data_IF_187178291163
#
_entry.id   IF_187178291163
#
_cell.length_a   1.000
_cell.length_b   1.000
_cell.length_c   1.000
_cell.angle_alpha   90.00
_cell.angle_beta   90.00
_cell.angle_gamma   90.00
#
_symmetry.space_group_name_H-M   'P 1'
#
loop_
_entity.id
_entity.type
_entity.pdbx_description
1 polymer ?
#
# COMPACT_ATOMS: atom_id res chain seq x y z
N UNK A 1 -68.64 13.08 5.48
CA UNK A 1 -67.03 13.51 5.13
C UNK A 1 -66.67 13.88 6.96
N UNK A 2 -65.77 13.16 7.20
CA UNK A 2 -65.01 13.05 8.46
C UNK A 2 -64.59 11.31 9.23
N UNK A 3 -64.31 10.60 8.24
CA UNK A 3 -63.71 9.25 8.96
C UNK A 3 -62.40 9.72 8.28
N UNK A 4 -61.34 9.94 7.63
CA UNK A 4 -60.06 9.68 7.00
C UNK A 4 -59.34 10.33 8.49
N UNK A 5 -59.76 11.41 9.16
CA UNK A 5 -58.89 12.66 10.13
C UNK A 5 -59.10 11.58 11.28
N UNK A 6 -59.60 10.30 11.93
CA UNK A 6 -59.41 10.04 12.88
C UNK A 6 -58.15 8.35 13.09
N UNK A 7 -57.77 8.02 11.64
CA UNK A 7 -57.39 7.01 11.68
C UNK A 7 -55.88 7.64 11.58
N UNK A 8 -55.69 8.57 10.95
CA UNK A 8 -54.47 9.65 10.87
C UNK A 8 -54.14 10.06 12.07
N UNK A 9 -54.92 10.56 12.67
CA UNK A 9 -55.11 10.28 14.59
C UNK A 9 -54.29 9.41 15.23
N UNK A 10 -55.21 8.10 14.97
CA UNK A 10 -54.62 6.84 16.08
C UNK A 10 -53.33 6.14 15.05
N UNK A 11 -53.13 6.73 14.16
CA UNK A 11 -51.58 5.99 13.83
C UNK A 11 -50.43 7.04 14.28
N UNK A 12 -50.98 8.23 14.01
CA UNK A 12 -49.42 9.18 14.74
C UNK A 12 -49.67 9.02 16.35
N UNK A 13 -50.51 8.77 17.36
CA UNK A 13 -50.25 8.31 18.45
C UNK A 13 -49.27 6.90 18.74
N UNK A 14 -49.94 5.94 18.04
CA UNK A 14 -49.55 4.84 18.33
C UNK A 14 -47.92 5.00 17.72
N UNK A 15 -47.74 5.93 16.70
CA UNK A 15 -46.35 5.94 16.29
C UNK A 15 -45.23 6.70 17.36
N UNK A 16 -46.03 7.80 17.95
CA UNK A 16 -45.45 8.22 19.36
C UNK A 16 -45.15 6.90 20.62
N UNK A 17 -46.04 6.07 20.54
CA UNK A 17 -45.39 5.12 21.60
C UNK A 17 -44.89 4.14 20.92
N UNK A 18 -44.29 4.44 20.06
CA UNK A 18 -43.11 2.94 19.26
C UNK A 18 -41.73 4.20 19.42
N UNK A 19 -41.79 5.80 19.02
CA UNK A 19 -40.53 6.56 19.50
C UNK A 19 -40.50 6.41 21.14
N UNK A 20 -41.20 6.53 22.02
CA UNK A 20 -41.16 6.60 23.46
C UNK A 20 -40.59 5.36 24.02
N UNK A 21 -40.95 4.19 23.49
CA UNK A 21 -40.81 2.64 23.66
C UNK A 21 -38.76 2.25 23.60
N UNK A 22 -38.84 2.91 22.21
CA UNK A 22 -37.27 2.93 21.31
C UNK A 22 -36.60 3.67 22.01
N UNK A 23 -37.07 5.40 22.68
CA UNK A 23 -36.36 6.11 23.33
C UNK A 23 -36.05 5.39 24.82
N UNK A 24 -36.86 4.90 25.31
CA UNK A 24 -36.62 4.34 26.49
C UNK A 24 -35.91 2.96 26.43
N UNK A 25 -35.80 2.36 25.48
CA UNK A 25 -34.73 1.24 25.10
C UNK A 25 -32.94 2.04 25.16
N UNK A 26 -33.26 2.89 24.36
CA UNK A 26 -31.87 3.90 23.96
C UNK A 26 -31.44 4.54 25.43
N UNK A 27 -31.94 4.87 26.18
CA UNK A 27 -31.81 5.24 27.63
C UNK A 27 -31.44 3.70 28.76
N UNK A 28 -32.55 2.76 28.48
CA UNK A 28 -32.38 1.77 29.60
C UNK A 28 -30.85 1.20 29.02
N UNK A 29 -30.76 0.76 27.42
CA UNK A 29 -29.33 0.10 27.18
C UNK A 29 -28.18 1.12 26.88
N UNK A 30 -27.88 2.17 27.48
CA UNK A 30 -26.54 3.07 27.92
C UNK A 30 -25.77 2.62 26.05
N UNK A 31 -26.71 3.32 25.26
CA UNK A 31 -26.60 3.49 23.90
C UNK A 31 -25.02 3.47 23.71
N UNK A 32 -24.61 4.80 23.95
CA UNK A 32 -23.39 5.54 23.94
C UNK A 32 -22.21 5.29 24.96
N UNK A 33 -22.62 4.70 26.04
CA UNK A 33 -22.17 3.64 26.84
C UNK A 33 -21.21 2.80 26.29
N UNK A 34 -21.78 2.27 25.55
CA UNK A 34 -21.74 0.98 24.70
C UNK A 34 -20.72 1.23 23.30
N UNK A 35 -20.89 2.22 23.09
CA UNK A 35 -20.71 2.68 21.75
C UNK A 35 -18.96 2.97 22.08
N UNK A 36 -19.24 3.84 22.84
CA UNK A 36 -17.42 4.35 23.64
C UNK A 36 -16.86 3.32 23.96
N UNK A 37 -17.26 1.96 24.53
CA UNK A 37 -16.55 1.05 25.03
C UNK A 37 -15.82 0.14 24.22
N UNK A 38 -16.77 0.04 22.67
CA UNK A 38 -16.54 -0.85 21.76
C UNK A 38 -15.72 0.09 20.69
N UNK A 39 -15.73 1.57 20.72
CA UNK A 39 -14.83 2.19 20.09
C UNK A 39 -13.14 2.22 20.97
N UNK A 40 -13.02 2.38 22.10
CA UNK A 40 -11.82 1.98 22.86
C UNK A 40 -11.22 0.51 23.13
N UNK A 41 -12.39 -0.34 22.81
CA UNK A 41 -11.88 -1.43 22.19
C UNK A 41 -11.14 -1.83 21.05
N UNK A 42 -11.92 -1.29 20.09
CA UNK A 42 -11.41 -1.65 18.67
C UNK A 42 -9.92 -0.08 18.37
N UNK A 43 -9.92 0.78 19.19
CA UNK A 43 -8.18 1.67 19.28
C UNK A 43 -7.81 0.58 19.85
N UNK A 44 -7.60 0.06 21.04
CA UNK A 44 -6.52 -1.15 21.49
C UNK A 44 -6.21 -2.17 20.57
N UNK A 45 -7.04 -2.76 20.15
CA UNK A 45 -7.14 -3.71 18.85
C UNK A 45 -6.56 -3.29 17.54
N UNK A 46 -6.66 -2.01 17.20
CA UNK A 46 -5.43 -1.60 16.29
C UNK A 46 -4.48 -1.08 17.07
N UNK A 47 -3.95 -0.50 18.13
CA UNK A 47 -2.72 -0.53 18.50
C UNK A 47 -2.27 -1.38 18.23
N UNK A 48 -2.55 -2.76 19.45
CA UNK A 48 -1.59 -3.96 19.54
C UNK A 48 -0.98 -4.50 17.94
N UNK A 49 -2.39 -4.45 17.27
CA UNK A 49 -1.75 -5.08 15.81
C UNK A 49 -0.94 -4.51 15.27
N UNK A 50 -1.01 -3.10 15.11
CA UNK A 50 0.25 -1.85 14.25
C UNK A 50 1.43 -2.09 15.01
N UNK A 51 1.87 -2.70 16.59
CA UNK A 51 2.78 -3.02 17.46
C UNK A 51 3.37 -4.21 16.76
N UNK A 52 2.62 -5.16 16.45
CA UNK A 52 2.69 -6.63 16.24
C UNK A 52 3.30 -6.11 14.21
N UNK A 53 3.05 -4.97 13.72
CA UNK A 53 2.78 -5.03 12.24
C UNK A 53 4.57 -4.74 12.03
N UNK A 54 4.90 -3.35 13.15
CA UNK A 54 6.01 -2.60 13.33
C UNK A 54 6.94 -3.28 13.17
N UNK A 55 7.51 -4.28 13.64
CA UNK A 55 8.57 -5.31 13.32
C UNK A 55 8.90 -5.99 11.99
N UNK A 56 7.89 -5.95 11.60
CA UNK A 56 7.80 -6.67 10.01
C UNK A 56 8.04 -5.79 9.29
N UNK A 57 7.31 -4.33 9.39
CA UNK A 57 7.55 -3.53 8.20
C UNK A 57 8.68 -2.85 8.45
N UNK A 58 9.63 -3.00 9.46
CA UNK A 58 11.06 -2.50 9.56
C UNK A 58 11.64 -3.74 9.04
N UNK A 59 11.84 -4.86 9.31
CA UNK A 59 12.27 -6.08 8.00
C UNK A 59 12.13 -5.96 6.56
N UNK A 60 10.87 -5.02 6.30
CA UNK A 60 10.48 -5.06 4.78
C UNK A 60 10.98 -4.04 4.15
N UNK A 61 11.67 -2.94 5.01
CA UNK A 61 11.59 -2.08 4.59
C UNK A 61 13.28 -1.66 4.54
N UNK A 62 13.75 -2.81 5.24
CA UNK A 62 15.42 -2.89 5.38
C UNK A 62 16.12 -3.66 4.37
N UNK A 63 14.81 -4.80 4.10
CA UNK A 63 15.07 -5.73 2.37
C UNK A 63 14.68 -5.14 1.28
N UNK A 64 13.78 -3.98 1.40
CA UNK A 64 13.40 -2.98 0.19
C UNK A 64 14.63 -2.12 -0.42
N UNK A 65 15.21 -1.98 0.92
CA UNK A 65 16.26 -0.82 1.05
C UNK A 65 17.51 -1.44 0.56
N UNK A 66 17.86 -2.46 1.14
CA UNK A 66 18.80 -3.58 0.58
C UNK A 66 18.65 -3.74 -0.91
N UNK A 67 17.57 -3.97 -1.80
CA UNK A 67 17.14 -4.59 -2.95
C UNK A 67 17.46 -3.57 -3.71
N UNK A 68 16.68 -2.19 -3.39
CA UNK A 68 16.73 -0.95 -3.99
C UNK A 68 19.08 -0.29 -4.24
N UNK A 69 19.24 -0.13 -3.35
CA UNK A 69 20.98 -0.46 -3.50
C UNK A 69 21.31 -1.05 -4.70
N UNK A 70 21.19 -2.29 -4.31
CA UNK A 70 21.77 -3.34 -5.35
C UNK A 70 21.33 -3.42 -6.72
N UNK A 71 20.23 -2.93 -7.05
CA UNK A 71 19.77 -1.91 -8.57
C UNK A 71 20.34 -0.76 -8.94
N UNK A 72 20.35 0.29 -7.68
CA UNK A 72 21.42 1.18 -7.66
C UNK A 72 22.90 0.52 -8.68
N UNK A 73 23.22 -0.07 -7.36
CA UNK A 73 25.06 -0.16 -8.07
C UNK A 73 25.13 -1.14 -9.33
N UNK A 74 24.13 -2.03 -9.74
CA UNK A 74 24.43 -2.65 -11.31
C UNK A 74 23.83 -1.40 -12.14
N UNK A 75 23.07 -0.39 -12.14
CA UNK A 75 22.52 0.20 -13.03
C UNK A 75 23.86 1.23 -12.56
N UNK A 76 24.93 1.85 -12.10
CA UNK A 76 26.22 2.55 -11.73
C UNK A 76 27.40 1.83 -12.79
N UNK A 77 27.11 0.31 -12.49
CA UNK A 77 28.32 -0.82 -12.97
C UNK A 77 27.72 -0.57 -14.23
N UNK A 78 26.38 -0.42 -14.98
CA UNK A 78 26.49 -0.22 -16.66
C UNK A 78 27.24 1.04 -16.57
N UNK A 79 27.11 1.96 -16.45
CA UNK A 79 27.54 3.08 -16.54
C UNK A 79 29.26 3.34 -16.39
N UNK A 80 29.92 2.67 -15.53
CA UNK A 80 30.85 2.46 -15.39
C UNK A 80 31.69 1.70 -16.88
N UNK A 81 31.04 0.51 -16.57
CA UNK A 81 31.29 -0.49 -17.86
C UNK A 81 30.84 0.46 -19.16
N UNK A 82 29.85 0.92 -19.68
CA UNK A 82 29.99 1.97 -20.59
C UNK A 82 30.92 3.17 -20.79
N UNK A 83 31.51 3.59 -19.71
CA UNK A 83 32.19 4.53 -19.91
C UNK A 83 33.88 4.09 -20.09
N UNK A 84 34.05 2.86 -19.57
CA UNK A 84 35.07 2.19 -19.88
C UNK A 84 35.38 1.52 -20.92
N UNK A 85 33.89 0.95 -21.62
CA UNK A 85 34.10 0.71 -23.38
C UNK A 85 34.64 1.80 -24.09
N UNK A 86 34.08 3.13 -23.86
CA UNK A 86 34.48 4.57 -24.45
C UNK A 86 35.97 4.67 -24.51
N UNK A 87 36.09 4.59 -22.91
CA UNK A 87 37.75 5.17 -22.64
C UNK A 87 38.56 4.09 -23.26
N UNK A 88 38.66 2.82 -23.26
CA UNK A 88 39.15 1.82 -23.95
C UNK A 88 39.41 2.09 -25.22
N UNK A 89 37.76 2.51 -26.08
CA UNK A 89 37.71 2.92 -27.95
C UNK A 89 38.99 3.75 -28.09
N UNK A 90 38.55 5.01 -27.25
CA UNK A 90 39.24 6.53 -27.36
C UNK A 90 40.58 6.58 -27.03
N UNK A 91 41.05 5.21 -26.54
CA UNK A 91 42.65 4.87 -25.97
C UNK A 91 43.54 4.61 -27.17
N UNK A 92 42.72 3.41 -27.72
CA UNK A 92 43.04 2.39 -29.19
C UNK A 92 42.83 3.22 -30.52
N UNK A 93 42.28 4.51 -30.34
CA UNK A 93 41.87 4.74 -31.42
C UNK A 93 43.07 5.77 -32.02
N UNK A 94 43.09 6.67 -30.80
CA UNK A 94 44.02 7.94 -30.65
C UNK A 94 45.85 7.90 -30.71
N UNK A 95 46.16 6.24 -30.17
CA UNK A 95 47.30 6.20 -29.76
C UNK A 95 48.31 4.97 -30.32
N UNK A 96 47.41 3.77 -30.73
CA UNK A 96 47.84 2.21 -30.76
C UNK A 96 47.42 2.02 -32.70
N UNK A 97 45.78 2.62 -32.69
CA UNK A 97 45.71 2.05 -34.50
C UNK A 97 44.75 2.88 -34.69
N UNK A 98 44.96 3.76 -36.20
CA UNK A 98 44.03 4.12 -37.17
C UNK A 98 42.75 3.63 -37.22
N UNK A 99 42.10 4.86 -37.46
CA UNK A 99 40.58 4.77 -37.07
C UNK A 99 40.14 3.38 -38.33
N UNK A 100 40.76 3.21 -39.24
CA UNK A 100 40.61 1.79 -40.45
C UNK A 100 40.52 0.69 -39.64
N UNK A 101 41.43 0.37 -38.55
CA UNK A 101 41.53 -0.93 -37.64
C UNK A 101 40.61 -1.08 -37.16
N UNK A 102 39.95 -0.10 -35.90
CA UNK A 102 38.81 0.04 -34.98
C UNK A 102 37.29 -0.05 -35.63
N UNK A 103 36.89 0.33 -36.94
CA UNK A 103 35.71 -0.25 -37.63
C UNK A 103 34.97 -1.64 -37.64
N UNK A 104 35.66 -2.47 -37.82
CA UNK A 104 35.60 -3.88 -37.38
C UNK A 104 35.24 -4.74 -36.42
N UNK A 105 35.75 -3.62 -35.17
CA UNK A 105 35.97 -4.42 -33.85
C UNK A 105 34.78 -3.58 -32.98
N UNK A 106 34.47 -2.02 -33.25
CA UNK A 106 33.09 -1.82 -32.99
C UNK A 106 32.06 -2.15 -33.22
N UNK A 107 31.69 -2.58 -34.71
CA UNK A 107 30.71 -3.36 -35.31
C UNK A 107 30.60 -4.81 -34.42
N UNK A 108 31.67 -5.30 -34.16
CA UNK A 108 31.44 -6.91 -33.27
C UNK A 108 30.67 -6.20 -32.24
N UNK A 109 31.48 -5.56 -31.63
CA UNK A 109 31.03 -4.79 -30.38
C UNK A 109 29.25 -4.35 -30.03
N UNK A 110 29.24 -3.19 -30.95
CA UNK A 110 27.97 -3.37 -30.92
C UNK A 110 26.53 -4.60 -31.33
N UNK A 111 27.22 -5.57 -32.05
CA UNK A 111 26.50 -6.58 -32.45
C UNK A 111 26.30 -7.49 -31.12
N UNK A 112 26.99 -7.99 -30.40
CA UNK A 112 27.50 -8.22 -29.73
C UNK A 112 26.57 -7.62 -27.78
N UNK A 113 26.75 -6.71 -27.96
CA UNK A 113 25.65 -5.72 -27.03
C UNK A 113 24.50 -6.01 -27.36
N UNK A 114 23.51 -6.04 -29.19
CA UNK A 114 22.76 -6.06 -29.00
C UNK A 114 21.95 -7.47 -29.07
N UNK A 115 22.89 -8.42 -29.21
CA UNK A 115 22.39 -9.83 -29.02
C UNK A 115 22.52 -10.19 -27.60
N UNK A 116 23.28 -9.50 -26.56
CA UNK A 116 23.31 -9.70 -25.47
C UNK A 116 21.65 -8.92 -24.97
N UNK A 117 21.22 -7.91 -24.99
CA UNK A 117 20.24 -7.61 -25.08
C UNK A 117 18.98 -8.10 -25.47
N UNK A 118 18.97 -8.37 -26.65
CA UNK A 118 18.04 -9.75 -26.91
C UNK A 118 17.98 -11.31 -26.10
N UNK A 119 19.19 -11.49 -25.67
CA UNK A 119 18.92 -12.59 -25.29
C UNK A 119 18.78 -12.42 -23.51
N UNK A 120 18.71 -11.34 -23.09
CA UNK A 120 18.01 -10.70 -21.77
C UNK A 120 17.45 -10.68 -22.09
N UNK A 121 16.15 -10.16 -23.04
CA UNK A 121 14.65 -10.23 -23.25
C UNK A 121 14.33 -11.32 -23.83
N UNK A 122 14.45 -12.14 -24.27
CA UNK A 122 14.09 -13.68 -24.49
C UNK A 122 14.10 -14.46 -22.94
N UNK A 123 15.07 -14.36 -22.41
CA UNK A 123 15.18 -15.21 -21.15
C UNK A 123 14.27 -14.36 -19.99
N UNK A 124 14.03 -13.00 -20.01
CA UNK A 124 12.83 -11.84 -19.12
C UNK A 124 11.60 -12.41 -19.72
N UNK A 125 11.10 -12.11 -21.09
CA UNK A 125 10.19 -11.97 -21.48
C UNK A 125 9.27 -10.87 -21.41
N UNK A 126 9.83 -9.91 -20.96
CA UNK A 126 9.43 -8.26 -21.02
C UNK A 126 10.61 -6.90 -21.66
N UNK A 127 9.96 -6.52 -22.24
CA UNK A 127 10.96 -5.17 -23.04
C UNK A 127 11.78 -4.43 -21.97
N UNK A 128 13.14 -3.72 -22.52
CA UNK A 128 13.85 -3.59 -21.62
C UNK A 128 13.14 -1.93 -20.96
N UNK A 129 12.10 -1.74 -19.90
CA UNK A 129 11.72 -0.42 -20.05
C UNK A 129 11.81 -0.13 -18.14
N UNK A 130 12.82 0.59 -18.25
CA UNK A 130 13.54 0.91 -16.65
C UNK A 130 12.88 0.49 -15.48
N UNK A 131 11.72 1.34 -15.23
CA UNK A 131 11.09 0.98 -14.46
C UNK A 131 10.53 -0.48 -14.14
N UNK A 132 9.93 -0.93 -14.80
CA UNK A 132 9.33 -2.40 -14.95
C UNK A 132 10.44 -3.63 -14.84
N UNK A 133 11.88 -3.53 -15.02
CA UNK A 133 12.95 -4.16 -14.91
C UNK A 133 13.20 -3.89 -13.40
N UNK A 134 13.33 -2.75 -12.77
CA UNK A 134 13.28 -2.45 -11.38
C UNK A 134 12.42 -3.27 -10.53
N UNK A 135 11.39 -3.26 -10.94
CA UNK A 135 9.99 -3.79 -9.60
C UNK A 135 10.48 -5.30 -9.60
N UNK A 136 10.73 -5.93 -11.00
CA UNK A 136 10.56 -7.29 -10.98
C UNK A 136 11.76 -7.67 -10.27
N UNK A 137 13.04 -7.04 -10.27
CA UNK A 137 14.46 -7.37 -9.47
C UNK A 137 14.21 -7.37 -7.86
N UNK A 138 13.57 -6.51 -8.01
CA UNK A 138 12.64 -5.77 -6.74
C UNK A 138 11.92 -6.93 -5.60
N UNK A 139 11.17 -7.50 -6.44
CA UNK A 139 9.74 -8.67 -6.78
C UNK A 139 10.62 -9.83 -6.25
N UNK A 140 11.68 -10.17 -7.27
CA UNK A 140 12.55 -11.55 -6.77
C UNK A 140 13.41 -11.51 -5.87
N UNK A 141 14.18 -10.39 -5.45
CA UNK A 141 14.88 -10.25 -4.56
C UNK A 141 14.16 -9.88 -3.13
N UNK A 142 13.24 -9.39 -3.07
CA UNK A 142 12.00 -9.52 -2.00
C UNK A 142 11.51 -10.90 -1.82
N UNK A 143 11.02 -11.52 -2.14
CA UNK A 143 10.62 -13.11 -2.22
C UNK A 143 12.11 -13.62 -2.22
N UNK A 144 12.77 -13.87 -2.67
CA UNK A 144 14.17 -14.39 -1.96
C UNK A 144 14.67 -13.92 -0.72
N UNK A 145 14.75 -12.98 -0.37
CA UNK A 145 15.08 -12.27 1.44
C UNK A 145 13.46 -12.56 1.82
N UNK A 146 12.85 -12.28 1.41
CA UNK A 146 11.61 -13.34 2.66
C UNK A 146 11.77 -14.92 2.87
N UNK A 147 12.08 -15.62 1.68
CA UNK A 147 12.71 -17.17 2.03
C UNK A 147 13.50 -16.95 2.85
N UNK A 148 14.47 -16.34 2.76
CA UNK A 148 15.71 -16.68 3.41
C UNK A 148 15.79 -16.17 5.17
N UNK A 149 14.61 -15.33 4.96
CA UNK A 149 14.76 -14.58 6.07
C UNK A 149 13.22 -15.59 7.21
N UNK A 150 12.78 -16.38 6.99
CA UNK A 150 11.83 -16.55 7.29
C UNK A 150 10.39 -15.57 7.67
N UNK A 151 10.57 -14.68 6.65
CA UNK A 151 9.54 -13.79 6.82
C UNK A 151 8.18 -14.61 6.44
N UNK A 152 7.15 -14.10 7.54
CA UNK A 152 5.71 -15.10 7.28
C UNK A 152 4.75 -13.74 6.54
N UNK A 153 5.10 -14.27 5.09
CA UNK A 153 4.36 -12.78 4.91
C UNK A 153 2.95 -12.96 4.83
N UNK A 154 2.50 -14.46 4.87
CA UNK A 154 0.64 -14.55 5.10
C UNK A 154 0.62 -14.03 6.20
N UNK A 155 1.30 -14.00 7.80
CA UNK A 155 1.36 -13.47 8.81
C UNK A 155 1.20 -11.89 8.41
N UNK A 156 2.05 -11.20 7.80
CA UNK A 156 1.69 -9.69 7.92
C UNK A 156 0.81 -8.97 6.63
N UNK A 157 0.32 -10.12 5.69
CA UNK A 157 -0.60 -9.60 5.07
C UNK A 157 -2.20 -9.70 5.71
N UNK A 158 -2.25 -11.04 6.64
CA UNK A 158 -3.61 -11.30 7.59
C UNK A 158 -2.98 -10.08 8.35
N UNK A 159 -2.26 -9.55 9.05
CA UNK A 159 -2.34 -8.68 10.04
C UNK A 159 -2.45 -6.88 8.96
N UNK A 160 -2.50 -7.31 7.90
CA UNK A 160 -2.77 -5.63 7.22
C UNK A 160 -4.00 -5.92 6.87
N UNK A 161 -4.84 -6.93 6.90
CA UNK A 161 -6.20 -7.01 6.47
C UNK A 161 -7.18 -6.79 7.72
N UNK A 162 -6.40 -7.84 8.85
CA UNK A 162 -6.93 -7.13 10.20
C UNK A 162 -7.42 -5.71 10.42
N UNK A 163 -5.78 -4.99 10.29
CA UNK A 163 -5.72 -3.51 10.78
C UNK A 163 -6.56 -2.81 9.75
N UNK A 164 -7.04 -3.16 7.96
CA UNK A 164 -7.80 -2.38 7.31
C UNK A 164 -9.24 -2.79 7.81
N UNK A 165 -9.74 -3.81 8.18
CA UNK A 165 -10.66 -4.37 9.08
C UNK A 165 -11.79 -3.50 10.34
N UNK A 166 -10.24 -3.46 11.10
CA UNK A 166 -10.30 -2.47 12.42
C UNK A 166 -10.58 -0.75 11.65
N UNK A 167 -9.84 -0.49 10.99
CA UNK A 167 -9.91 0.73 10.52
C UNK A 167 -11.57 1.11 9.53
N UNK A 168 -11.74 0.12 9.19
CA UNK A 168 -12.91 0.17 8.37
C UNK A 168 -14.33 0.56 9.99
N UNK A 169 -14.32 -0.72 10.39
CA UNK A 169 -15.12 -0.47 11.51
C UNK A 169 -14.93 0.38 12.40
N UNK A 170 -13.99 0.94 12.40
CA UNK A 170 -14.03 2.12 13.44
C UNK A 170 -14.44 3.53 12.75
N UNK A 171 -14.20 3.58 11.39
CA UNK A 171 -14.46 4.27 10.58
C UNK A 171 -16.25 4.58 10.10
N UNK A 172 -16.92 3.29 10.44
CA UNK A 172 -18.53 3.39 10.25
C UNK A 172 -18.54 3.60 11.46
N UNK A 173 -17.87 3.48 13.10
CA UNK A 173 -19.12 3.96 13.94
C UNK A 173 -18.74 5.18 14.78
N UNK A 174 -17.62 5.51 13.67
CA UNK A 174 -17.39 7.52 13.53
C UNK A 174 -18.78 8.22 12.89
N UNK A 175 -19.07 7.41 12.17
CA UNK A 175 -19.87 8.36 10.71
C UNK A 175 -21.03 9.07 11.22
N UNK A 176 -21.14 10.32 11.58
CA UNK A 176 -22.32 10.76 11.83
C UNK A 176 -23.73 10.46 11.35
N UNK A 177 -23.46 10.10 9.94
CA UNK A 177 -24.84 9.71 9.08
C UNK A 177 -25.60 8.63 9.43
N UNK A 178 -24.95 7.34 10.19
CA UNK A 178 -25.23 5.93 10.05
C UNK A 178 -25.46 5.79 11.73
N UNK A 179 -24.96 6.78 12.39
CA UNK A 179 -25.24 7.16 14.06
C UNK A 179 -26.30 8.21 14.06
N UNK A 180 -27.72 8.03 14.30
CA UNK A 180 -28.40 8.86 14.67
C UNK A 180 -28.39 9.48 16.39
N UNK A 181 -26.67 9.84 16.52
CA UNK A 181 -26.52 10.69 17.89
C UNK A 181 -27.60 11.45 17.83
N UNK A 182 -28.12 12.08 19.05
CA UNK A 182 -28.86 13.56 18.93
C UNK A 182 -27.79 14.26 18.64
N UNK A 183 -27.90 15.22 17.94
CA UNK A 183 -27.35 16.11 17.32
C UNK A 183 -27.11 17.45 18.03
N UNK A 184 -27.31 17.12 19.08
CA UNK A 184 -27.38 18.57 20.56
C UNK A 184 -25.95 18.90 20.93
N UNK A 185 -24.74 18.04 20.09
CA UNK A 185 -23.41 18.19 20.77
C UNK A 185 -23.01 18.84 19.88
N UNK A 186 -22.99 18.75 18.28
CA UNK A 186 -22.19 19.33 17.36
C UNK A 186 -22.82 20.77 16.70
N UNK A 187 -23.71 21.89 17.79
CA UNK A 187 -24.12 22.85 17.79
C UNK A 187 -23.26 23.61 18.81
N UNK A 188 -23.15 23.09 19.94
CA UNK A 188 -22.61 23.64 21.20
C UNK A 188 -20.89 24.10 21.42
N UNK A 189 -20.19 23.00 19.86
CA UNK A 189 -18.73 23.28 20.29
C UNK A 189 -18.46 24.33 19.20
N UNK A 190 -19.12 24.14 18.37
CA UNK A 190 -18.92 25.38 17.21
C UNK A 190 -19.36 26.57 17.52
N UNK A 191 -19.68 27.61 18.84
CA UNK A 191 -19.97 28.74 19.18
C UNK A 191 -18.62 29.21 20.57
N UNK A 192 -17.79 28.54 20.61
CA UNK A 192 -16.65 29.30 21.08
C UNK A 192 -15.24 29.22 20.78
#
# INVERSE_FOLDING_TARGET
MGKPDLLAHDEAERLNDVKFLVQQLYTTLRIEEHQLSKEKELVVRLEDLNSQLRPLEKVREELSRKAERRTTWVLWGGVAYMATQFGILARLTWWEYSWDIMEPVTYFITYATAMAMYSYYVLTRQEYIYPDARDRQYLLFFHKGVKRQRFDIHKYNELKDSIAEVELDLKRLRDPLQLQLPVQQLTAASKD
#
